data_IF_391376575631
#
_entry.id   IF_391376575631
#
_cell.length_a   1.000
_cell.length_b   1.000
_cell.length_c   1.000
_cell.angle_alpha   90.00
_cell.angle_beta   90.00
_cell.angle_gamma   90.00
#
_symmetry.space_group_name_H-M   'P 1'
#
loop_
_entity.id
_entity.type
_entity.pdbx_description
1 polymer ?
#
# COMPACT_ATOMS: atom_id res chain seq x y z
N UNK A 1 59.51 -14.88 8.75
CA UNK A 1 58.28 -15.25 8.43
C UNK A 1 57.34 -14.07 8.96
N UNK A 2 56.06 -14.22 8.00
CA UNK A 2 55.03 -13.20 8.57
C UNK A 2 55.16 -11.74 8.91
N UNK A 3 54.77 -10.85 7.89
CA UNK A 3 54.07 -9.60 7.82
C UNK A 3 52.88 -9.19 8.78
N UNK A 4 53.14 -8.18 9.07
CA UNK A 4 51.73 -8.11 9.88
C UNK A 4 50.74 -6.85 9.61
N UNK A 5 49.93 -7.56 9.21
CA UNK A 5 48.29 -7.23 9.17
C UNK A 5 47.91 -5.75 9.71
N UNK A 6 48.08 -4.63 9.11
CA UNK A 6 47.37 -3.27 9.45
C UNK A 6 45.58 -3.39 9.11
N UNK A 7 44.66 -3.51 9.42
CA UNK A 7 42.86 -3.45 9.04
C UNK A 7 42.51 -2.21 9.44
N UNK A 8 42.86 -1.13 9.02
CA UNK A 8 41.80 0.02 9.29
C UNK A 8 40.46 -0.31 8.35
N UNK A 9 39.15 -0.70 9.24
CA UNK A 9 38.17 -0.57 9.00
C UNK A 9 37.36 0.46 9.14
N UNK A 10 37.19 1.52 8.13
CA UNK A 10 36.77 2.55 7.98
C UNK A 10 34.98 1.92 8.34
N UNK A 11 34.12 3.06 8.86
CA UNK A 11 32.66 3.32 8.15
C UNK A 11 31.71 2.64 8.09
N UNK A 12 30.71 2.53 8.84
CA UNK A 12 29.33 2.11 8.28
C UNK A 12 28.80 3.34 9.02
N UNK A 13 28.94 4.32 8.42
CA UNK A 13 27.75 5.51 8.48
C UNK A 13 26.00 5.02 7.49
N UNK A 14 25.51 5.05 8.77
CA UNK A 14 24.20 4.87 7.80
C UNK A 14 23.71 5.38 6.38
N UNK A 15 24.07 4.30 5.41
CA UNK A 15 23.65 4.61 4.27
C UNK A 15 22.62 4.27 3.83
N UNK A 16 21.65 5.06 4.18
CA UNK A 16 20.08 4.66 3.74
C UNK A 16 20.16 3.97 2.26
N UNK A 17 19.54 2.72 2.59
CA UNK A 17 19.26 1.71 1.56
C UNK A 17 18.97 2.50 -0.13
N UNK A 18 19.84 2.07 -0.77
CA UNK A 18 19.95 2.87 -2.21
C UNK A 18 18.94 2.28 -2.97
N UNK A 19 18.45 1.38 -2.89
CA UNK A 19 17.46 0.61 -3.56
C UNK A 19 16.25 0.75 -2.44
N UNK A 20 15.03 0.20 -3.15
CA UNK A 20 13.84 0.58 -2.71
C UNK A 20 14.07 -0.64 -1.55
N UNK A 21 12.90 0.09 -0.92
CA UNK A 21 12.42 -0.62 0.68
C UNK A 21 10.91 -0.70 1.20
N UNK A 22 10.29 -1.75 0.65
CA UNK A 22 8.82 -1.81 0.36
C UNK A 22 7.74 -1.79 1.91
N UNK A 23 7.24 -1.09 2.28
CA UNK A 23 6.12 -1.61 3.36
C UNK A 23 4.70 -1.54 3.46
N UNK A 24 3.86 -2.24 3.77
CA UNK A 24 2.68 -1.97 3.45
C UNK A 24 1.69 -1.68 4.54
N UNK A 25 1.20 -0.76 4.69
CA UNK A 25 -0.20 -0.21 5.51
C UNK A 25 -1.36 0.26 5.06
N UNK A 26 -2.32 0.23 6.06
CA UNK A 26 -3.68 0.88 5.25
C UNK A 26 -4.29 -0.24 4.63
N UNK A 27 -3.76 -1.53 4.83
CA UNK A 27 -4.49 -2.90 3.50
C UNK A 27 -5.80 -3.23 3.93
N UNK A 28 -6.75 -2.57 3.25
CA UNK A 28 -8.72 -3.35 3.49
C UNK A 28 -9.28 -2.93 1.79
N UNK A 29 -10.19 -4.05 1.29
CA UNK A 29 -10.98 -4.11 0.79
C UNK A 29 -12.79 -3.76 1.42
N UNK A 30 -13.03 -2.32 1.71
CA UNK A 30 -14.39 -2.17 2.05
C UNK A 30 -15.48 -3.63 1.25
N UNK A 31 -16.29 -3.98 1.73
CA UNK A 31 -17.27 -5.17 1.38
C UNK A 31 -18.17 -4.48 -0.01
N UNK A 32 -17.97 -5.05 -0.90
CA UNK A 32 -18.52 -4.73 -2.38
C UNK A 32 -20.21 -4.31 -2.34
N UNK A 33 -20.70 -3.57 -3.02
CA UNK A 33 -21.85 -3.75 -2.89
C UNK A 33 -22.25 -4.91 -4.01
N UNK A 34 -21.40 -4.42 -5.32
CA UNK A 34 -21.57 -5.33 -6.70
C UNK A 34 -21.43 -6.25 -6.24
N UNK A 35 -21.75 -7.71 -7.19
CA UNK A 35 -21.05 -8.94 -7.20
C UNK A 35 -20.15 -8.91 -8.07
N UNK A 36 -19.72 -8.33 -9.16
CA UNK A 36 -18.71 -8.14 -9.98
C UNK A 36 -17.22 -7.72 -9.99
N UNK A 37 -17.47 -6.41 -9.22
CA UNK A 37 -16.39 -5.36 -8.98
C UNK A 37 -16.25 -5.22 -7.48
N UNK A 38 -14.53 -4.74 -7.21
CA UNK A 38 -14.64 -3.85 -5.84
C UNK A 38 -13.80 -3.30 -6.04
N UNK A 39 -13.75 -2.70 -4.70
CA UNK A 39 -12.05 -1.33 -4.79
C UNK A 39 -11.25 -2.00 -3.78
N UNK A 40 -10.07 -1.82 -3.70
CA UNK A 40 -8.74 -2.13 -2.69
C UNK A 40 -8.18 -0.89 -2.44
N UNK A 41 -7.58 -0.56 -1.38
CA UNK A 41 -6.79 0.45 -0.79
C UNK A 41 -5.44 -0.08 0.35
N UNK A 42 -4.64 0.76 -0.03
CA UNK A 42 -3.26 0.50 0.98
C UNK A 42 -2.51 1.11 0.41
N UNK A 43 -1.30 1.56 1.77
CA UNK A 43 -0.43 2.97 1.65
C UNK A 43 0.92 1.73 1.35
N UNK A 44 1.39 2.04 0.56
CA UNK A 44 2.67 1.23 0.02
C UNK A 44 3.97 2.27 0.45
N UNK A 45 4.65 2.53 1.65
CA UNK A 45 5.73 3.18 1.81
C UNK A 45 7.27 2.56 1.19
N UNK A 46 7.45 3.46 0.99
CA UNK A 46 9.31 3.29 0.45
C UNK A 46 10.20 4.31 1.64
N UNK A 47 10.84 3.02 2.16
CA UNK A 47 11.93 3.58 3.06
C UNK A 47 13.27 4.18 2.48
N UNK A 48 13.72 3.36 1.44
CA UNK A 48 14.91 3.27 0.48
C UNK A 48 14.78 4.45 -0.72
N UNK A 49 15.98 4.72 -1.30
CA UNK A 49 16.24 5.45 -2.02
C UNK A 49 16.35 5.73 -3.31
N UNK A 50 15.66 4.67 -3.80
CA UNK A 50 15.21 4.61 -5.31
C UNK A 50 14.10 4.28 -5.66
N UNK A 51 13.54 4.91 -6.30
CA UNK A 51 11.79 5.20 -6.24
C UNK A 51 11.96 3.29 -7.62
N UNK A 52 10.48 3.13 -7.43
CA UNK A 52 9.93 1.85 -7.85
C UNK A 52 8.05 2.23 -8.39
N UNK A 53 7.69 1.24 -9.08
CA UNK A 53 6.65 1.59 -9.71
C UNK A 53 5.52 0.37 -9.50
N UNK A 54 4.44 0.60 -8.98
CA UNK A 54 3.50 -0.58 -8.86
C UNK A 54 3.02 -0.64 -10.39
N UNK A 55 3.17 -1.72 -10.99
CA UNK A 55 2.67 -2.11 -12.66
C UNK A 55 1.95 -3.22 -13.17
N UNK A 56 1.73 -3.43 -11.65
CA UNK A 56 0.40 -5.01 -12.39
C UNK A 56 -0.13 -5.14 -10.44
N UNK A 57 -1.30 -5.83 -10.57
CA UNK A 57 -1.38 -6.84 -9.34
C UNK A 57 -2.39 -7.81 -9.84
N UNK A 58 -2.19 -9.15 -8.59
CA UNK A 58 -2.49 -9.90 -9.04
C UNK A 58 -3.99 -10.49 -7.91
N UNK A 59 -4.87 -11.33 -7.96
CA UNK A 59 -5.70 -11.88 -7.06
C UNK A 59 -6.46 -12.86 -7.77
N UNK A 60 -6.39 -14.12 -6.58
CA UNK A 60 -7.37 -15.35 -7.07
C UNK A 60 -8.85 -15.04 -7.18
N UNK A 61 -9.40 -14.28 -6.45
CA UNK A 61 -10.45 -13.77 -6.28
C UNK A 61 -11.55 -13.35 -7.59
N UNK A 62 -10.24 -12.46 -8.72
CA UNK A 62 -11.10 -11.69 -8.93
C UNK A 62 -10.51 -12.18 -10.86
N UNK A 63 -11.13 -11.62 -12.24
CA UNK A 63 -10.33 -12.25 -13.08
C UNK A 63 -9.24 -11.18 -13.94
N UNK A 64 -9.34 -10.49 -12.70
CA UNK A 64 -8.37 -8.83 -13.36
C UNK A 64 -8.26 -8.08 -12.52
N UNK A 65 -7.36 -7.02 -12.27
CA UNK A 65 -7.09 -6.41 -10.81
C UNK A 65 -6.28 -4.76 -11.71
N UNK A 66 -7.13 -4.09 -11.71
CA UNK A 66 -7.01 -2.51 -12.57
C UNK A 66 -5.96 -1.79 -11.94
N UNK A 67 -5.44 -0.90 -11.95
CA UNK A 67 -4.72 0.32 -11.06
C UNK A 67 -5.61 1.68 -11.58
N UNK A 68 -5.86 2.36 -10.99
CA UNK A 68 -7.07 3.55 -11.44
C UNK A 68 -6.75 4.55 -10.55
N UNK A 69 -6.60 6.06 -11.06
CA UNK A 69 -6.66 6.75 -10.89
C UNK A 69 -8.29 7.78 -10.41
N UNK A 70 -8.25 8.59 -9.21
CA UNK A 70 -9.70 9.36 -9.60
C UNK A 70 -9.33 10.61 -9.60
N UNK A 71 -10.13 11.48 -11.08
CA UNK A 71 -10.04 13.07 -10.53
C UNK A 71 -10.96 13.82 -10.92
N UNK A 72 -11.62 14.14 -9.66
CA UNK A 72 -13.12 14.97 -9.36
C UNK A 72 -14.06 13.32 -9.83
N UNK A 73 -14.99 13.11 -10.58
CA UNK A 73 -16.15 12.24 -10.59
C UNK A 73 -15.57 11.16 -11.65
N UNK A 74 -14.08 11.50 -12.21
CA UNK A 74 -13.70 10.32 -13.19
C UNK A 74 -12.73 9.56 -12.86
N UNK A 75 -12.83 7.81 -13.37
CA UNK A 75 -11.47 7.16 -13.00
C UNK A 75 -11.35 6.94 -14.38
N UNK A 76 -9.91 6.65 -14.24
CA UNK A 76 -8.95 6.77 -15.24
C UNK A 76 -7.89 5.55 -15.30
N UNK A 77 -8.42 4.36 -15.74
CA UNK A 77 -7.50 3.09 -15.49
C UNK A 77 -5.86 3.83 -16.13
N UNK A 78 -4.82 3.44 -15.28
CA UNK A 78 -2.84 3.40 -15.42
C UNK A 78 -2.32 2.42 -15.47
N UNK A 79 -1.40 2.24 -16.32
CA UNK A 79 -0.64 1.34 -16.54
C UNK A 79 0.58 1.16 -15.44
N UNK A 80 0.67 2.25 -14.74
CA UNK A 80 1.33 2.08 -13.28
C UNK A 80 1.12 2.78 -12.21
N UNK A 81 1.75 3.17 -11.25
CA UNK A 81 1.81 3.86 -10.38
C UNK A 81 2.81 3.89 -9.64
N UNK A 82 3.53 5.37 -9.56
CA UNK A 82 5.13 5.79 -8.66
C UNK A 82 4.79 5.73 -7.21
N UNK A 83 6.25 4.78 -6.63
CA UNK A 83 6.60 4.47 -5.33
C UNK A 83 7.87 5.55 -4.96
N UNK A 84 7.95 6.97 -5.03
CA UNK A 84 8.73 7.62 -5.00
C UNK A 84 9.97 7.22 -3.79
N UNK A 85 11.23 7.00 -3.85
CA UNK A 85 12.21 6.87 -2.54
C UNK A 85 11.80 8.29 -1.39
N UNK A 86 12.02 7.31 -0.30
CA UNK A 86 12.25 8.44 0.91
C UNK A 86 10.23 8.39 0.59
N UNK A 87 9.49 7.63 0.20
CA UNK A 87 7.92 8.59 0.11
C UNK A 87 7.29 7.25 0.10
N UNK A 88 5.93 7.81 -0.57
CA UNK A 88 4.71 6.64 -0.41
C UNK A 88 3.78 6.97 -1.75
N UNK A 89 2.87 5.30 -2.20
CA UNK A 89 2.13 5.62 -2.71
C UNK A 89 0.66 5.36 -2.12
N UNK A 90 -0.10 6.29 -1.78
CA UNK A 90 -1.56 6.34 -1.32
C UNK A 90 -2.67 5.99 -2.11
N UNK A 91 -3.23 4.55 -2.53
CA UNK A 91 -3.98 4.41 -2.77
C UNK A 91 -5.54 4.33 -1.49
N UNK A 92 -6.41 5.00 -1.46
CA UNK A 92 -7.46 5.64 -1.07
C UNK A 92 -8.51 5.78 -1.67
N UNK A 93 -9.92 5.75 -0.72
CA UNK A 93 -11.09 6.32 -1.63
C UNK A 93 -11.20 7.93 -2.00
N UNK A 94 -11.71 7.88 -3.05
CA UNK A 94 -11.50 9.09 -4.10
C UNK A 94 -10.40 9.80 -4.42
N UNK A 95 -8.92 8.27 -4.41
CA UNK A 95 -7.82 8.73 -4.79
C UNK A 95 -7.58 7.42 -6.07
N UNK A 96 -5.86 7.43 -5.56
CA UNK A 96 -5.68 5.96 -6.47
C UNK A 96 -6.44 4.69 -5.62
N UNK A 97 -6.25 3.95 -6.37
CA UNK A 97 -7.44 2.74 -6.11
C UNK A 97 -7.14 1.84 -7.13
N UNK A 98 -6.93 0.16 -6.19
CA UNK A 98 -6.99 -1.11 -7.33
C UNK A 98 -8.56 -1.30 -7.64
N UNK A 99 -8.57 -1.54 -8.72
CA UNK A 99 -9.99 -2.10 -9.02
C UNK A 99 -10.10 -3.58 -9.22
N UNK A 100 -10.69 -3.93 -8.92
CA UNK A 100 -11.16 -5.53 -8.71
C UNK A 100 -12.10 -6.11 -9.86
N UNK A 101 -11.92 -6.62 -11.12
CA UNK A 101 -12.74 -7.07 -12.00
C UNK A 101 -13.11 -8.62 -12.28
N UNK A 102 -14.33 -8.70 -12.55
CA UNK A 102 -14.62 -10.21 -13.12
C UNK A 102 -14.59 -10.74 -11.97
N UNK A 103 -15.25 -10.95 -10.61
CA UNK A 103 -15.27 -11.28 -9.19
C UNK A 103 -15.97 -12.80 -9.59
N UNK A 104 -14.51 -13.60 -9.06
CA UNK A 104 -15.42 -15.02 -8.96
C UNK A 104 -16.36 -15.31 -7.68
N UNK A 105 -16.22 -14.71 -6.65
CA UNK A 105 -17.06 -14.89 -5.89
C UNK A 105 -16.96 -13.37 -5.18
N UNK A 106 -18.25 -13.09 -4.63
CA UNK A 106 -18.63 -11.38 -3.79
C UNK A 106 -17.53 -11.73 -2.53
N UNK A 107 -16.99 -11.17 -2.31
CA UNK A 107 -15.96 -10.88 -0.95
C UNK A 107 -16.37 -10.20 -0.12
N UNK A 108 -16.66 -10.93 1.70
CA UNK A 108 -17.82 -10.35 2.77
C UNK A 108 -16.59 -9.87 3.75
N UNK A 109 -17.06 -8.87 4.61
CA UNK A 109 -16.69 -8.37 5.77
C UNK A 109 -15.82 -10.04 6.92
N UNK A 110 -14.82 -9.59 7.36
CA UNK A 110 -14.05 -10.57 7.78
C UNK A 110 -13.21 -11.46 6.86
N UNK A 111 -14.06 -11.49 5.57
CA UNK A 111 -12.75 -12.58 4.56
C UNK A 111 -11.27 -11.43 4.52
N UNK A 112 -10.47 -12.59 4.26
CA UNK A 112 -9.15 -12.04 3.53
C UNK A 112 -9.06 -12.32 2.08
N UNK A 113 -8.19 -11.08 1.47
CA UNK A 113 -7.77 -11.53 -0.37
C UNK A 113 -6.51 -11.45 -0.50
N UNK A 114 -5.99 -12.68 -0.70
CA UNK A 114 -4.65 -12.57 -0.97
C UNK A 114 -3.82 -11.62 -2.24
N UNK A 115 -3.34 -10.70 -2.22
CA UNK A 115 -2.59 -10.16 -3.67
C UNK A 115 -1.39 -10.60 -3.55
N UNK A 116 -1.22 -10.27 -5.09
CA UNK A 116 0.63 -10.11 -5.34
C UNK A 116 0.59 -8.92 -6.44
N UNK A 117 1.46 -8.02 -5.70
CA UNK A 117 1.87 -6.89 -6.05
C UNK A 117 2.96 -6.82 -7.05
N UNK A 118 2.85 -6.11 -8.28
CA UNK A 118 4.12 -6.63 -9.10
C UNK A 118 4.95 -5.06 -8.96
N UNK A 119 5.96 -5.27 -8.36
CA UNK A 119 6.80 -4.20 -9.07
C UNK A 119 8.02 -3.87 -9.55
N UNK A 120 8.41 -3.04 -10.04
CA UNK A 120 9.57 -3.05 -11.76
C UNK A 120 10.75 -3.23 -11.34
N UNK A 121 11.25 -2.51 -9.99
CA UNK A 121 12.83 -2.79 -9.13
C UNK A 121 12.55 -4.23 -8.01
N UNK A 122 11.54 -3.82 -7.48
CA UNK A 122 11.38 -5.04 -6.10
C UNK A 122 10.88 -6.66 -6.35
N UNK A 123 10.41 -6.88 -7.67
CA UNK A 123 9.79 -8.00 -7.86
C UNK A 123 8.18 -7.99 -7.29
N UNK A 124 7.54 -9.43 -7.49
CA UNK A 124 6.52 -9.45 -6.92
C UNK A 124 6.64 -9.59 -5.25
N UNK A 125 5.37 -9.09 -3.96
CA UNK A 125 5.41 -9.15 -3.14
C UNK A 125 3.71 -9.42 -2.80
N UNK A 126 3.61 -10.43 -1.49
CA UNK A 126 2.40 -10.63 -1.34
C UNK A 126 1.71 -10.25 -0.35
N UNK A 127 0.47 -9.39 -0.82
CA UNK A 127 -0.54 -9.34 0.53
C UNK A 127 -1.60 -9.29 0.70
N UNK A 128 -1.94 -9.86 1.85
CA UNK A 128 -2.94 -10.11 2.58
C UNK A 128 -3.80 -8.69 2.57
N UNK A 129 -5.25 -8.70 1.91
CA UNK A 129 -5.88 -7.39 1.93
C UNK A 129 -7.37 -7.86 2.92
N UNK A 130 -7.55 -7.24 3.87
CA UNK A 130 -8.34 -7.68 4.85
C UNK A 130 -9.80 -6.87 4.67
N UNK A 131 -11.09 -7.64 3.78
CA UNK A 131 -12.56 -7.33 4.28
C UNK A 131 -12.94 -6.40 5.27
N UNK A 132 -13.34 -5.26 4.95
CA UNK A 132 -13.88 -4.37 5.86
C UNK A 132 -15.42 -4.51 5.47
N UNK A 133 -16.31 -3.45 6.99
CA UNK A 133 -17.22 -2.77 6.54
C UNK A 133 -17.13 -2.11 5.19
N UNK A 134 -18.74 -1.85 4.96
CA UNK A 134 -18.14 -1.04 3.41
C UNK A 134 -18.06 0.79 4.01
N UNK A 135 -18.15 1.01 5.19
CA UNK A 135 -18.18 1.92 5.87
C UNK A 135 -16.97 2.43 6.71
N UNK A 136 -16.45 1.65 6.73
CA UNK A 136 -14.80 1.34 7.18
C UNK A 136 -13.99 2.80 7.14
N UNK A 137 -13.60 3.56 8.08
CA UNK A 137 -12.57 4.27 7.87
C UNK A 137 -11.28 3.88 8.49
N UNK A 138 -10.16 4.21 7.44
CA UNK A 138 -8.99 3.51 8.41
C UNK A 138 -8.14 4.97 9.11
N UNK A 139 -8.30 4.28 10.41
CA UNK A 139 -7.76 4.92 11.27
C UNK A 139 -6.11 5.33 10.97
N UNK A 140 -5.62 6.69 10.03
CA UNK A 140 -5.02 7.73 9.90
C UNK A 140 -4.44 7.70 11.74
N UNK A 141 -3.51 7.13 12.38
CA UNK A 141 -3.18 7.48 13.49
C UNK A 141 -2.14 8.66 13.02
N UNK A 142 -2.65 9.76 12.82
CA UNK A 142 -2.34 10.93 13.44
C UNK A 142 -2.53 11.25 15.22
N UNK A 143 -1.43 10.52 15.80
CA UNK A 143 -1.20 10.87 17.35
C UNK A 143 -1.18 12.41 17.53
N UNK A 144 -2.12 13.48 17.12
CA UNK A 144 -2.14 14.67 17.55
C UNK A 144 -3.13 14.35 19.01
N UNK A 145 -2.18 14.73 20.14
CA UNK A 145 -2.25 14.69 21.15
C UNK A 145 -3.56 16.19 21.29
N UNK A 146 -4.87 15.74 21.76
CA UNK A 146 -5.29 16.85 22.35
C UNK A 146 -6.44 16.17 23.40
N UNK A 147 -5.75 15.28 24.18
CA UNK A 147 -6.64 15.13 25.89
C UNK A 147 -7.47 16.60 26.03
N UNK A 148 -8.37 16.05 26.77
CA UNK A 148 -8.89 17.37 27.30
C UNK A 148 -9.49 18.85 27.12
N UNK A 149 -10.79 18.64 27.11
CA UNK A 149 -11.30 19.29 28.20
C UNK A 149 -13.56 19.11 28.04
N UNK A 150 -13.57 18.48 29.15
CA UNK A 150 -15.14 18.00 29.29
C UNK A 150 -15.02 20.19 29.82
N UNK A 151 -16.43 20.73 29.67
CA UNK A 151 -16.87 21.55 30.43
C UNK A 151 -18.60 21.17 30.20
N UNK A 152 -19.30 20.32 31.15
CA UNK A 152 -20.51 20.52 31.61
C UNK A 152 -20.43 21.61 32.54
N UNK A 153 -22.11 22.83 31.99
CA UNK A 153 -22.07 24.08 32.51
C UNK A 153 -23.59 24.27 32.36
N UNK A 154 -24.29 24.10 33.68
CA UNK A 154 -25.44 24.46 34.44
C UNK A 154 -26.65 25.14 32.76
#
# INVERSE_FOLDING_TARGET
MAAALALAGCGDSDSGSSEPELSFGSVYMPQPVSDSMAAGFLVVANAGGADDRLSSVTSDIAGEVTLHTTSGQSMTEVKNLDVPGHGKLVLESGGNHLMFEKLKRKPKEGDKVSLELHFTKSGPMKVEMPVKSPTYRPTTTTKSSMQSSSTSHH
#
